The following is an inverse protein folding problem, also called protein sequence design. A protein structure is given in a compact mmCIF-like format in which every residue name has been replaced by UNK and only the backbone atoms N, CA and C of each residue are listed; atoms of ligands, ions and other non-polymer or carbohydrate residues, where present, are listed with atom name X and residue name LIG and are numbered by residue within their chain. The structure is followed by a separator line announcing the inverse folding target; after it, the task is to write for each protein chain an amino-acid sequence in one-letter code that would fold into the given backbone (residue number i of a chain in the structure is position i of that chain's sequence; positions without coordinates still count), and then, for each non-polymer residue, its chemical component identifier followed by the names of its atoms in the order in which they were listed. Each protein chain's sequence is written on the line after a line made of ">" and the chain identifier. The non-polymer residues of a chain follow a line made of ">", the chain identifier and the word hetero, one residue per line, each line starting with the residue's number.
data_IF_567004640830
#
_entry.id   IF_567004640830
#
_cell.length_a   1.000
_cell.length_b   1.000
_cell.length_c   1.000
_cell.angle_alpha   90.00
_cell.angle_beta   90.00
_cell.angle_gamma   90.00
#
_symmetry.space_group_name_H-M   'P 1'
#
loop_
_entity.id
_entity.type
_entity.pdbx_description
1 polymer ?
#
# COMPACT_ATOMS: atom_id res chain seq x y z
N UNK A 1 -16.78 -22.91 -7.18
CA UNK A 1 -16.07 -22.65 -8.83
C UNK A 1 -15.40 -22.02 -9.65
N UNK A 2 -13.83 -22.47 -9.58
CA UNK A 2 -13.24 -21.22 -10.48
C UNK A 2 -13.69 -20.49 -11.28
N UNK A 3 -14.39 -19.14 -11.29
CA UNK A 3 -15.05 -18.28 -12.21
C UNK A 3 -14.36 -17.13 -12.50
N UNK A 4 -13.82 -17.34 -13.44
CA UNK A 4 -13.02 -15.94 -13.79
C UNK A 4 -13.88 -14.85 -14.38
N UNK A 5 -14.76 -13.65 -13.58
CA UNK A 5 -15.37 -12.74 -13.90
C UNK A 5 -15.35 -11.48 -15.16
N UNK A 6 -16.55 -11.26 -15.46
CA UNK A 6 -16.24 -10.55 -16.62
C UNK A 6 -15.13 -9.16 -16.89
N UNK A 7 -14.82 -9.10 -14.92
CA UNK A 7 -13.96 -7.75 -14.85
C UNK A 7 -12.24 -8.11 -15.15
N UNK A 8 -12.43 -9.10 -14.48
CA UNK A 8 -10.92 -10.04 -14.89
C UNK A 8 -10.62 -9.82 -16.42
N UNK A 9 -11.50 -10.85 -17.18
CA UNK A 9 -11.16 -10.72 -18.34
C UNK A 9 -10.96 -8.99 -19.44
N UNK A 10 -11.93 -8.61 -18.65
CA UNK A 10 -11.74 -6.88 -19.01
C UNK A 10 -9.91 -6.26 -18.56
N UNK A 11 -9.74 -6.48 -17.52
CA UNK A 11 -8.65 -6.42 -17.06
C UNK A 11 -7.55 -7.24 -17.69
N UNK A 12 -7.49 -8.25 -18.14
CA UNK A 12 -6.41 -9.03 -18.66
C UNK A 12 -6.49 -8.27 -20.38
N UNK A 13 -7.20 -8.25 -20.96
CA UNK A 13 -7.09 -7.56 -22.33
C UNK A 13 -6.47 -5.88 -22.33
N UNK A 14 -6.91 -5.00 -21.23
CA UNK A 14 -6.16 -4.14 -20.97
C UNK A 14 -4.83 -4.06 -20.54
N UNK A 15 -4.34 -5.21 -19.92
CA UNK A 15 -2.92 -5.34 -19.77
C UNK A 15 -2.43 -5.52 -20.54
N UNK A 16 -2.43 -6.84 -21.05
CA UNK A 16 -1.70 -7.44 -22.30
C UNK A 16 -1.83 -7.20 -23.61
N UNK A 17 -2.86 -6.96 -23.78
CA UNK A 17 -4.11 -6.61 -25.09
C UNK A 17 -3.16 -5.07 -25.60
N UNK A 18 -2.85 -4.30 -25.08
CA UNK A 18 -2.95 -2.70 -24.87
C UNK A 18 -1.66 -2.71 -25.81
N UNK A 19 -1.59 -1.73 -27.08
CA UNK A 19 -0.51 -1.71 -27.78
C UNK A 19 0.54 -1.44 -27.55
N UNK A 20 0.62 -0.55 -26.36
CA UNK A 20 1.73 -0.12 -25.40
C UNK A 20 2.65 -1.56 -24.87
N UNK A 21 1.87 -1.95 -23.97
CA UNK A 21 2.49 -3.23 -23.91
C UNK A 21 3.21 -4.87 -24.79
N UNK A 22 2.07 -4.13 -25.59
CA UNK A 22 2.45 -5.30 -26.66
C UNK A 22 4.12 -4.76 -27.63
N UNK A 23 3.97 -3.66 -27.95
CA UNK A 23 4.84 -2.42 -28.61
C UNK A 23 6.33 -2.89 -27.76
N UNK A 24 6.34 -3.08 -26.35
CA UNK A 24 7.21 -3.73 -25.93
C UNK A 24 7.55 -4.46 -25.33
N UNK A 25 7.00 -5.34 -25.61
CA UNK A 25 7.43 -7.12 -25.12
C UNK A 25 7.13 -7.80 -26.14
N UNK A 26 6.26 -7.69 -27.46
CA UNK A 26 6.36 -8.55 -28.34
C UNK A 26 4.79 -9.27 -28.24
N UNK A 27 4.18 -9.45 -29.36
CA UNK A 27 3.08 -10.39 -29.35
C UNK A 27 3.06 -11.21 -28.87
N UNK A 28 4.44 -12.43 -29.32
CA UNK A 28 4.14 -13.86 -28.56
C UNK A 28 3.95 -13.50 -27.01
N UNK A 29 4.67 -12.72 -26.35
CA UNK A 29 5.29 -13.13 -24.71
C UNK A 29 3.84 -12.14 -24.00
N UNK A 30 3.19 -11.15 -24.76
CA UNK A 30 2.14 -10.61 -24.42
C UNK A 30 1.16 -11.80 -24.16
N UNK A 31 0.67 -12.77 -25.48
CA UNK A 31 0.11 -13.68 -25.21
C UNK A 31 0.32 -15.08 -23.94
N UNK A 32 2.17 -15.44 -24.37
CA UNK A 32 2.33 -15.97 -23.23
C UNK A 32 1.65 -15.82 -22.10
N UNK A 33 2.30 -14.63 -21.60
CA UNK A 33 1.86 -13.70 -20.13
C UNK A 33 0.17 -13.65 -19.68
N UNK A 34 -0.38 -13.48 -20.58
CA UNK A 34 -1.86 -13.52 -20.45
C UNK A 34 -2.52 -14.97 -20.24
N UNK A 35 -1.84 -16.00 -21.22
CA UNK A 35 -2.30 -17.23 -20.62
C UNK A 35 -1.74 -18.18 -19.54
N UNK A 36 -0.43 -17.51 -19.11
CA UNK A 36 0.16 -18.19 -17.47
C UNK A 36 -0.74 -17.56 -16.65
N UNK A 37 -1.04 -16.30 -16.32
CA UNK A 37 -1.28 -15.41 -15.46
C UNK A 37 -3.45 -16.10 -15.66
N UNK A 38 -3.75 -16.21 -16.76
CA UNK A 38 -5.22 -17.20 -16.62
C UNK A 38 -4.93 -18.58 -15.81
N UNK A 39 -3.85 -19.12 -16.33
CA UNK A 39 -3.42 -20.39 -16.27
C UNK A 39 -2.98 -20.65 -14.31
N UNK A 40 -2.49 -19.92 -13.86
CA UNK A 40 -1.95 -19.02 -12.31
C UNK A 40 -3.40 -19.04 -11.57
N UNK A 41 -4.43 -18.27 -11.99
CA UNK A 41 -6.10 -17.97 -11.43
C UNK A 41 -6.55 -19.16 -11.14
N UNK A 42 -6.52 -19.83 -12.43
CA UNK A 42 -7.40 -21.16 -12.39
C UNK A 42 -6.98 -22.25 -11.55
N UNK A 43 -5.60 -22.07 -11.21
CA UNK A 43 -5.17 -23.34 -10.29
C UNK A 43 -4.90 -22.77 -8.68
N UNK A 44 -5.31 -21.39 -8.79
CA UNK A 44 -5.88 -20.87 -7.20
C UNK A 44 -7.13 -21.10 -7.10
N UNK A 45 -7.98 -21.45 -7.72
CA UNK A 45 -9.49 -21.66 -7.65
C UNK A 45 -10.17 -20.20 -8.19
N UNK A 46 -10.09 -19.34 -9.10
CA UNK A 46 -10.18 -18.52 -10.05
C UNK A 46 -9.34 -16.98 -9.37
N UNK A 47 -9.03 -16.32 -9.94
CA UNK A 47 -9.38 -14.73 -9.73
C UNK A 47 -10.50 -14.30 -9.97
N UNK A 48 -10.41 -12.83 -8.76
CA UNK A 48 -11.58 -11.54 -9.16
C UNK A 48 -11.18 -10.72 -10.08
N UNK A 49 -9.94 -10.60 -9.87
CA UNK A 49 -9.05 -9.00 -10.59
C UNK A 49 -7.83 -9.87 -11.13
N UNK A 50 -6.99 -8.94 -12.11
CA UNK A 50 -5.67 -9.42 -13.17
C UNK A 50 -4.44 -9.38 -11.49
N UNK A 51 -3.64 -10.54 -11.14
CA UNK A 51 -2.51 -10.23 -10.68
C UNK A 51 -1.36 -9.46 -10.93
N UNK A 52 -0.89 -9.01 -10.02
CA UNK A 52 0.19 -7.88 -10.61
C UNK A 52 -0.07 -6.64 -9.93
N UNK A 53 0.87 -6.05 -9.34
CA UNK A 53 0.28 -4.60 -8.88
C UNK A 53 1.41 -3.55 -9.52
N UNK A 54 1.23 -2.40 -10.48
CA UNK A 54 1.88 -1.75 -11.04
C UNK A 54 2.50 -1.04 -10.37
N UNK A 55 4.02 -0.79 -10.75
CA UNK A 55 5.11 0.72 -9.88
C UNK A 55 4.46 1.30 -9.29
N UNK A 56 3.87 1.92 -10.31
CA UNK A 56 3.07 3.49 -9.80
C UNK A 56 2.07 3.21 -8.53
N UNK A 57 0.96 2.97 -8.60
CA UNK A 57 0.54 2.13 -8.00
C UNK A 57 0.69 1.21 -6.76
N UNK A 58 1.74 1.07 -6.95
CA UNK A 58 2.83 0.38 -5.30
C UNK A 58 3.47 1.90 -5.04
N UNK A 59 3.56 2.65 -5.72
CA UNK A 59 4.36 3.37 -4.79
C UNK A 59 3.14 4.78 -4.17
N UNK A 60 2.16 4.58 -4.40
CA UNK A 60 0.96 5.55 -4.06
C UNK A 60 0.70 4.93 -2.73
N UNK A 61 0.52 3.43 -2.76
CA UNK A 61 -0.08 2.80 -1.58
C UNK A 61 1.31 2.64 -0.39
N UNK A 62 2.63 3.10 -0.50
CA UNK A 62 3.56 3.37 0.05
C UNK A 62 3.79 4.99 0.60
N UNK A 63 3.16 5.72 0.07
CA UNK A 63 2.93 7.36 0.51
C UNK A 63 1.97 7.10 1.08
N UNK A 64 0.74 7.08 0.92
CA UNK A 64 -0.21 6.62 1.98
C UNK A 64 -0.10 6.00 3.08
N UNK A 65 0.37 5.01 2.69
CA UNK A 65 1.33 4.41 4.19
C UNK A 65 1.87 5.08 4.76
N UNK A 66 3.00 5.55 4.49
CA UNK A 66 3.75 6.86 5.17
C UNK A 66 2.85 7.98 5.73
N UNK A 67 2.35 8.70 5.23
CA UNK A 67 1.68 9.86 5.22
C UNK A 67 0.43 9.74 6.53
N UNK A 68 -0.04 8.49 6.44
CA UNK A 68 -0.94 8.36 7.54
C UNK A 68 0.20 7.33 8.63
N UNK A 69 0.59 6.77 8.48
CA UNK A 69 1.90 6.99 9.73
C UNK A 69 2.09 8.01 10.65
N UNK A 70 2.68 9.63 9.69
CA UNK A 70 2.98 10.64 10.19
C UNK A 70 2.13 11.00 10.80
N UNK A 71 0.58 11.61 10.09
CA UNK A 71 -1.02 11.87 11.07
C UNK A 71 -0.83 11.08 12.11
N UNK A 72 -0.80 9.48 12.08
CA UNK A 72 -0.43 8.68 13.41
C UNK A 72 0.42 9.11 15.00
N UNK A 73 1.23 9.85 14.21
CA UNK A 73 2.61 9.91 14.86
C UNK A 73 2.02 10.80 15.38
N UNK A 74 1.98 12.34 15.03
CA UNK A 74 1.44 13.39 15.24
C UNK A 74 0.22 13.25 16.49
N UNK A 75 -0.63 12.71 16.09
CA UNK A 75 -1.92 11.96 17.06
C UNK A 75 -1.68 11.47 18.48
N UNK A 76 -0.46 11.21 18.21
CA UNK A 76 0.20 10.16 19.43
C UNK A 76 0.65 10.96 20.48
N UNK A 77 1.37 12.41 19.70
CA UNK A 77 1.94 13.12 20.73
C UNK A 77 1.30 13.41 22.13
N UNK A 78 2.27 13.37 23.37
CA UNK A 78 1.90 13.40 24.76
C UNK A 78 1.13 14.57 24.98
N UNK A 79 0.46 15.54 25.89
CA UNK A 79 -0.55 17.15 25.81
C UNK A 79 -0.85 17.02 27.22
N UNK A 80 -0.05 16.05 28.35
CA UNK A 80 -0.86 16.61 29.81
C UNK A 80 0.70 15.53 30.36
N UNK A 81 1.16 15.70 31.36
CA UNK A 81 2.45 15.57 31.85
C UNK A 81 2.77 14.41 32.28
N UNK A 82 1.96 13.45 32.90
CA UNK A 82 1.77 12.09 33.19
C UNK A 82 1.73 11.23 32.42
N UNK A 83 1.26 12.24 30.24
CA UNK A 83 0.77 10.61 29.72
C UNK A 83 2.26 10.48 28.74
N UNK A 84 2.33 9.35 28.46
CA UNK A 84 3.53 8.78 27.52
C UNK A 84 2.88 8.92 26.15
N UNK A 85 1.65 8.30 26.09
CA UNK A 85 1.05 8.15 24.73
C UNK A 85 -0.10 8.40 24.66
N UNK A 86 -0.82 9.49 23.82
CA UNK A 86 -1.87 9.90 23.51
C UNK A 86 -3.02 9.31 22.38
N UNK A 87 -3.58 7.80 23.13
CA UNK A 87 -3.84 7.04 22.50
C UNK A 87 -5.52 7.69 22.40
N UNK A 88 -5.92 8.55 22.44
CA UNK A 88 -7.22 8.82 22.86
C UNK A 88 -7.36 9.76 21.30
N UNK A 89 -6.18 10.68 21.52
CA UNK A 89 -6.31 11.51 20.06
C UNK A 89 -5.75 10.58 19.25
N UNK A 90 -4.84 9.77 18.91
CA UNK A 90 -4.71 8.31 17.65
C UNK A 90 -6.18 7.82 17.48
N UNK A 91 -7.06 7.71 18.19
CA UNK A 91 -7.92 6.72 18.15
C UNK A 91 -9.15 7.88 16.93
N UNK A 92 -8.84 9.42 17.84
CA UNK A 92 -10.18 10.12 17.16
C UNK A 92 -9.53 10.11 15.56
N UNK A 93 -8.42 10.39 15.47
CA UNK A 93 -8.22 10.69 14.30
C UNK A 93 -8.31 9.35 13.39
N UNK A 94 -8.14 8.09 13.59
CA UNK A 94 -8.10 7.02 13.49
C UNK A 94 -8.97 6.80 11.99
N UNK A 95 -10.16 7.60 11.54
CA UNK A 95 -11.08 7.42 10.22
C UNK A 95 -9.85 8.31 9.19
N UNK A 96 -8.88 8.91 9.41
CA UNK A 96 -7.76 9.69 8.87
C UNK A 96 -6.74 8.80 8.56
N UNK A 97 -5.56 8.79 9.55
CA UNK A 97 -5.09 7.96 9.16
C UNK A 97 -4.96 6.27 8.71
N UNK A 98 -6.16 5.89 9.25
CA UNK A 98 -6.60 4.38 9.30
C UNK A 98 -6.85 4.46 7.59
N UNK A 99 -8.03 5.59 7.12
CA UNK A 99 -8.22 5.54 5.90
C UNK A 99 -6.30 5.46 4.58
N UNK A 100 -5.94 6.21 5.32
CA UNK A 100 -4.99 6.20 4.40
C UNK A 100 -3.71 4.91 4.30
N UNK A 101 -3.73 3.97 5.29
CA UNK A 101 -3.12 3.11 5.37
C UNK A 101 -3.87 1.43 5.27
N UNK A 102 -4.78 1.69 5.99
CA UNK A 102 -5.52 0.41 5.55
C UNK A 102 -6.08 0.06 4.10
N UNK A 103 -6.89 1.06 4.10
CA UNK A 103 -7.63 1.17 2.47
C UNK A 103 -7.01 1.31 1.80
N UNK A 104 -5.90 2.57 1.43
CA UNK A 104 -4.97 3.06 0.31
C UNK A 104 -3.96 2.01 0.45
N UNK A 105 -2.95 1.93 1.80
CA UNK A 105 -1.82 1.19 1.76
C UNK A 105 -1.73 -0.31 2.00
N UNK A 106 -2.63 -0.63 2.19
CA UNK A 106 -2.67 -2.36 2.80
C UNK A 106 -3.55 -2.93 1.63
N UNK A 107 -5.19 -2.61 1.50
CA UNK A 107 -6.31 -3.20 0.46
C UNK A 107 -5.59 -3.17 -0.86
N UNK A 108 -4.77 -2.30 -1.64
CA UNK A 108 -4.47 -2.81 -2.69
C UNK A 108 -3.49 -3.55 -3.28
N UNK A 109 -2.07 -3.96 -1.97
CA UNK A 109 -1.29 -4.50 -1.88
C UNK A 109 -1.75 -6.47 -1.81
N UNK A 110 -2.38 -5.94 -1.15
CA UNK A 110 -3.06 -8.20 -0.11
C UNK A 110 -4.08 -8.48 -1.22
N UNK A 111 -4.74 -7.23 -2.25
CA UNK A 111 -5.82 -8.05 -2.86
C UNK A 111 -5.09 -8.57 -4.51
N UNK A 112 -4.22 -7.71 -4.70
CA UNK A 112 -3.08 -7.69 -5.93
C UNK A 112 -1.72 -8.72 -5.96
N UNK A 113 -1.69 -9.13 -4.80
CA UNK A 113 0.18 -9.96 -4.96
C UNK A 113 -0.02 -10.23 -3.80
N UNK A 114 0.86 -11.79 -3.66
CA UNK A 114 1.27 -12.63 -2.83
C UNK A 114 2.58 -12.16 -2.53
N UNK A 115 3.18 -11.09 -2.54
CA UNK A 115 4.66 -10.76 -2.47
C UNK A 115 4.64 -10.58 -1.02
N UNK A 116 5.33 -10.65 0.02
CA UNK A 116 5.29 -9.78 1.07
C UNK A 116 6.24 -8.52 1.09
N UNK A 117 7.13 -8.67 0.64
CA UNK A 117 8.17 -7.57 0.60
C UNK A 117 7.33 -6.33 0.24
N UNK A 118 6.55 -6.15 -0.95
CA UNK A 118 5.80 -4.44 -1.11
C UNK A 118 5.22 -4.35 0.37
N UNK A 119 4.01 -5.44 1.15
CA UNK A 119 3.25 -5.34 1.86
C UNK A 119 4.46 -4.64 3.37
N UNK A 120 5.83 -5.17 3.10
CA UNK A 120 6.02 -5.38 4.77
C UNK A 120 6.83 -3.71 4.64
N UNK A 121 7.57 -3.13 3.20
CA UNK A 121 7.63 -1.52 3.07
C UNK A 121 6.67 -0.94 3.40
N UNK A 122 5.44 -1.17 2.96
CA UNK A 122 4.08 -0.21 3.73
C UNK A 122 4.07 -0.28 4.63
N UNK A 123 4.09 -0.85 5.79
CA UNK A 123 4.02 -1.25 7.02
C UNK A 123 5.13 -0.64 7.81
N UNK A 124 6.80 -0.63 6.99
CA UNK A 124 7.91 -0.13 7.65
C UNK A 124 7.33 1.52 7.44
N UNK A 125 7.32 1.96 5.98
CA UNK A 125 6.62 3.55 6.26
C UNK A 125 5.80 3.55 6.55
N UNK A 126 4.81 3.47 7.26
CA UNK A 126 3.62 3.56 8.28
C UNK A 126 4.72 3.96 9.70
N UNK A 127 5.08 2.74 10.07
CA UNK A 127 5.89 2.74 11.65
C UNK A 127 7.18 4.25 11.56
N UNK A 128 7.94 4.21 10.26
CA UNK A 128 8.61 5.27 11.08
C UNK A 128 7.96 6.51 9.93
N UNK A 129 7.24 6.57 9.52
CA UNK A 129 6.42 7.80 9.82
C UNK A 129 6.06 8.66 11.41
N UNK A 130 4.96 7.69 11.82
CA UNK A 130 4.61 7.42 12.82
C UNK A 130 5.72 7.84 13.93
N UNK A 131 7.04 6.91 13.95
CA UNK A 131 8.19 7.06 15.35
C UNK A 131 8.73 8.46 14.35
N UNK A 132 9.05 8.95 13.73
CA UNK A 132 9.64 10.34 12.89
C UNK A 132 8.58 11.10 13.56
N UNK A 133 7.32 11.68 13.11
CA UNK A 133 6.31 12.26 13.48
C UNK A 133 6.59 12.89 15.04
N UNK A 134 6.24 11.53 15.58
CA UNK A 134 5.82 11.30 17.05
C UNK A 134 7.36 11.98 18.25
N UNK A 135 8.78 11.22 17.31
CA UNK A 135 9.66 11.94 17.85
C UNK A 135 10.29 14.00 17.65
N UNK A 136 9.43 14.12 16.48
CA UNK A 136 9.74 15.15 16.47
C UNK A 136 9.87 17.02 17.23
N UNK A 137 8.99 16.85 18.52
CA UNK A 137 9.59 17.62 19.70
C UNK A 137 10.55 17.92 20.65
N UNK A 138 10.73 16.37 20.80
CA UNK A 138 12.32 15.80 21.36
C UNK A 138 13.28 16.59 20.34
N UNK A 139 13.09 16.53 19.32
CA UNK A 139 14.46 16.95 18.14
C UNK A 139 14.20 18.40 18.26
N UNK A 140 13.42 19.03 18.55
CA UNK A 140 13.34 20.42 18.47
C UNK A 140 14.05 21.25 19.35
N UNK A 141 13.44 20.55 20.85
CA UNK A 141 14.08 20.91 22.22
C UNK A 141 15.77 21.00 22.07
N UNK A 142 16.39 19.75 21.66
CA UNK A 142 17.30 19.40 21.72
C UNK A 142 18.27 20.48 21.27
N UNK A 143 17.85 21.09 20.32
CA UNK A 143 18.70 22.20 19.04
C UNK A 143 18.51 23.29 19.57
N UNK A 144 17.30 23.70 20.56
CA UNK A 144 16.78 25.05 21.08
C UNK A 144 18.12 25.14 22.07
N UNK A 145 18.19 23.74 22.90
CA UNK A 145 19.26 24.31 24.23
C UNK A 145 20.61 24.38 23.66
N UNK A 146 21.31 24.23 22.49
CA UNK A 146 22.48 24.35 22.19
C UNK A 146 23.30 25.82 21.28
N UNK A 147 22.04 26.57 21.46
CA UNK A 147 22.39 28.01 21.10
C UNK A 147 21.91 29.07 22.24
#
# INVERSE_FOLDING_TARGET
>A
TGTLPRTFWVELQTRFGNLYFVRDNGENQSIIEALNTVKQCLRQGGCRVVPGLPREQWILTLITSTVGGVICGFAAIPRKQDQVFAWQWALILSPLWGILFIAFGIGPVVTRTSDFLPLLRNILGFVLGAVVAYLSPVISESSASET
#
